data_IF_694656702855
#
_entry.id   IF_694656702855
#
_cell.length_a   1.000
_cell.length_b   1.000
_cell.length_c   1.000
_cell.angle_alpha   90.00
_cell.angle_beta   90.00
_cell.angle_gamma   90.00
#
_symmetry.space_group_name_H-M   'P 1'
#
loop_
_entity.id
_entity.type
_entity.pdbx_description
1 polymer ?
#
# COMPACT_ATOMS: atom_id res chain seq x y z
N UNK A 1 18.83 -44.19 22.95
CA UNK A 1 20.30 -44.13 22.29
C UNK A 1 20.71 -42.77 22.75
N UNK A 2 22.33 -42.91 23.00
CA UNK A 2 23.35 -42.25 23.16
C UNK A 2 23.84 -41.55 21.60
N UNK A 3 23.49 -40.32 20.98
CA UNK A 3 24.10 -40.15 19.54
C UNK A 3 25.88 -39.53 19.73
N UNK A 4 26.70 -39.93 19.42
CA UNK A 4 27.76 -39.18 19.37
C UNK A 4 27.86 -38.38 18.43
N UNK A 5 28.80 -37.01 18.75
CA UNK A 5 28.97 -35.68 17.34
C UNK A 5 30.12 -36.03 17.52
N UNK A 6 30.80 -35.87 16.02
CA UNK A 6 32.12 -34.90 16.10
C UNK A 6 32.38 -34.03 15.46
N UNK A 7 32.94 -32.94 16.88
CA UNK A 7 33.43 -31.82 16.47
C UNK A 7 34.74 -31.43 15.88
N UNK A 8 34.68 -31.07 14.68
CA UNK A 8 36.18 -30.85 14.20
C UNK A 8 36.74 -29.30 15.14
N UNK A 9 38.07 -29.53 15.46
CA UNK A 9 38.96 -28.55 16.08
C UNK A 9 40.15 -28.43 15.45
N UNK A 10 40.34 -27.04 15.35
CA UNK A 10 41.73 -26.53 15.19
C UNK A 10 42.95 -26.68 15.99
N UNK A 11 43.63 -27.27 15.14
CA UNK A 11 44.97 -28.39 16.44
C UNK A 11 45.92 -27.67 17.39
N UNK A 12 45.49 -25.89 16.44
CA UNK A 12 47.12 -24.93 17.33
C UNK A 12 45.79 -24.13 17.87
N UNK A 13 44.73 -24.55 18.20
CA UNK A 13 44.21 -23.52 19.39
C UNK A 13 44.00 -24.89 20.80
N UNK A 14 43.16 -24.12 22.11
CA UNK A 14 42.94 -24.71 23.11
C UNK A 14 41.79 -25.30 22.97
N UNK A 15 41.35 -26.29 24.08
CA UNK A 15 39.97 -26.52 23.79
C UNK A 15 38.82 -25.25 24.09
N UNK A 16 39.05 -24.42 24.87
CA UNK A 16 38.24 -23.41 25.13
C UNK A 16 38.30 -22.37 23.85
N UNK A 17 39.48 -22.01 23.52
CA UNK A 17 39.31 -21.32 22.15
C UNK A 17 38.70 -22.13 21.05
N UNK A 18 38.58 -22.96 20.81
CA UNK A 18 37.96 -23.78 19.85
C UNK A 18 36.15 -24.00 20.42
N UNK A 19 35.74 -24.22 21.70
CA UNK A 19 34.83 -23.94 22.03
C UNK A 19 33.78 -22.31 21.83
N UNK A 20 35.14 -21.13 22.00
CA UNK A 20 34.61 -19.53 22.25
C UNK A 20 34.49 -19.27 20.74
N UNK A 21 35.22 -20.22 19.60
CA UNK A 21 34.92 -19.64 18.22
C UNK A 21 33.84 -20.17 17.73
N UNK A 22 33.30 -21.49 17.95
CA UNK A 22 32.09 -22.02 17.90
C UNK A 22 30.90 -20.84 18.59
N UNK A 23 31.00 -20.48 19.38
CA UNK A 23 30.05 -19.79 20.28
C UNK A 23 30.44 -18.10 19.49
N UNK A 24 31.00 -17.32 18.86
CA UNK A 24 31.13 -16.60 18.15
C UNK A 24 30.67 -16.57 16.48
N UNK A 25 30.79 -17.51 16.03
CA UNK A 25 30.16 -18.28 15.23
C UNK A 25 28.51 -18.28 15.12
N UNK A 26 28.09 -18.58 16.35
CA UNK A 26 26.63 -19.12 16.49
C UNK A 26 26.30 -17.85 16.95
N UNK A 27 26.36 -16.70 18.00
CA UNK A 27 26.26 -15.38 17.97
C UNK A 27 26.35 -14.38 16.31
N UNK A 28 27.41 -14.56 15.97
CA UNK A 28 27.22 -13.80 14.31
C UNK A 28 26.17 -14.03 13.73
N UNK A 29 26.21 -15.78 13.04
CA UNK A 29 24.80 -16.44 12.72
C UNK A 29 23.44 -16.13 12.95
N UNK A 30 23.55 -16.32 14.81
CA UNK A 30 22.38 -15.71 14.77
C UNK A 30 21.68 -14.21 14.59
N UNK A 31 22.69 -13.17 14.96
CA UNK A 31 23.00 -11.63 14.39
C UNK A 31 22.06 -11.37 13.13
N UNK A 32 23.21 -12.30 12.11
CA UNK A 32 22.85 -12.26 10.97
C UNK A 32 21.54 -12.38 10.46
N UNK A 33 20.77 -13.52 11.03
CA UNK A 33 19.66 -14.52 10.76
C UNK A 33 18.55 -12.95 11.09
N UNK A 34 18.63 -12.50 12.35
CA UNK A 34 17.53 -12.08 13.02
C UNK A 34 17.50 -10.37 11.98
N UNK A 35 18.99 -10.19 11.40
CA UNK A 35 18.58 -9.00 10.19
C UNK A 35 18.73 -9.14 9.09
N UNK A 36 18.36 -10.59 8.71
CA UNK A 36 18.40 -11.01 7.49
C UNK A 36 16.79 -10.79 7.49
N UNK A 37 15.43 -11.74 8.37
CA UNK A 37 14.65 -11.07 8.74
C UNK A 37 13.68 -9.78 8.22
N UNK A 38 14.52 -8.74 9.29
CA UNK A 38 14.40 -7.42 9.06
C UNK A 38 14.36 -7.15 7.32
N UNK A 39 15.32 -7.39 6.60
CA UNK A 39 15.63 -6.81 5.70
C UNK A 39 14.55 -7.58 4.38
N UNK A 40 14.33 -8.75 4.67
CA UNK A 40 13.29 -9.17 3.89
C UNK A 40 11.40 -8.72 4.29
N UNK A 41 11.29 -8.35 5.38
CA UNK A 41 10.46 -7.73 5.64
C UNK A 41 10.36 -5.70 4.90
N UNK A 42 11.38 -5.09 4.78
CA UNK A 42 11.26 -4.11 4.11
C UNK A 42 11.90 -3.75 2.97
N UNK A 43 12.04 -5.24 2.42
CA UNK A 43 12.29 -5.86 0.92
C UNK A 43 10.85 -6.16 -0.06
N UNK A 44 9.57 -6.64 0.81
CA UNK A 44 8.29 -7.36 0.63
C UNK A 44 7.75 -5.85 0.72
N UNK A 45 7.69 -4.89 1.79
CA UNK A 45 6.81 -3.42 1.72
C UNK A 45 7.44 -2.52 0.74
N UNK A 46 8.52 -2.78 0.36
CA UNK A 46 9.32 -1.89 -0.91
C UNK A 46 8.75 -2.61 -2.56
N UNK A 47 8.76 -3.99 -2.43
CA UNK A 47 8.18 -4.22 -3.51
C UNK A 47 6.58 -4.11 -3.62
N UNK A 48 5.69 -4.47 -2.24
CA UNK A 48 4.30 -3.70 -2.82
C UNK A 48 4.25 -2.16 -2.94
N UNK A 49 4.67 -1.08 -2.53
CA UNK A 49 4.52 0.32 -3.26
C UNK A 49 5.54 0.46 -4.51
N UNK A 50 6.62 -0.56 -4.50
CA UNK A 50 6.49 -0.49 -6.21
C UNK A 50 5.50 -0.78 -7.61
N UNK A 51 4.81 -1.82 -6.83
CA UNK A 51 3.51 -2.50 -7.07
C UNK A 51 2.69 -1.60 -7.28
N UNK A 52 2.30 -0.97 -6.11
CA UNK A 52 1.12 0.23 -6.53
C UNK A 52 1.53 1.16 -6.67
N UNK A 53 3.14 1.69 -7.20
CA UNK A 53 3.37 2.87 -8.20
C UNK A 53 3.30 2.52 -9.61
N UNK A 54 3.46 1.25 -10.56
CA UNK A 54 2.96 0.70 -11.71
C UNK A 54 1.79 0.59 -11.99
N UNK A 55 0.65 -0.16 -10.93
CA UNK A 55 -0.53 -0.07 -10.75
C UNK A 55 -1.41 1.19 -11.62
N UNK A 56 -0.80 2.68 -10.72
CA UNK A 56 -1.06 3.72 -11.22
C UNK A 56 -0.51 4.52 -12.32
N UNK A 57 0.64 3.71 -12.74
CA UNK A 57 0.99 4.44 -14.13
C UNK A 57 0.18 3.37 -14.83
N UNK A 58 0.18 2.27 -15.11
CA UNK A 58 -0.95 1.55 -15.58
C UNK A 58 -2.38 2.23 -15.74
N UNK A 59 -2.68 3.11 -14.45
CA UNK A 59 -4.23 2.92 -14.91
C UNK A 59 -4.05 4.52 -15.00
N UNK A 60 -3.27 5.65 -15.61
CA UNK A 60 -3.28 7.14 -15.71
C UNK A 60 -3.77 7.29 -16.55
N UNK A 61 -4.80 8.20 -17.06
CA UNK A 61 -5.44 8.30 -17.77
C UNK A 61 -4.89 9.54 -18.72
N UNK A 62 -3.81 10.58 -18.20
CA UNK A 62 -3.38 12.06 -19.08
C UNK A 62 -1.91 11.91 -18.51
N UNK A 63 -1.31 13.17 -19.32
CA UNK A 63 -0.21 13.35 -19.24
C UNK A 63 0.14 13.73 -17.46
N UNK A 64 -0.88 14.43 -17.05
CA UNK A 64 -0.71 15.44 -15.85
C UNK A 64 -0.56 14.04 -14.33
N UNK A 65 -1.52 12.96 -14.66
CA UNK A 65 -1.70 11.97 -14.01
C UNK A 65 -0.12 11.18 -14.06
N UNK A 66 0.73 11.13 -14.41
CA UNK A 66 2.07 10.93 -14.75
C UNK A 66 2.91 11.59 -14.05
N UNK A 67 2.67 12.83 -14.27
CA UNK A 67 3.88 13.69 -13.64
C UNK A 67 3.49 14.04 -12.19
N UNK A 68 2.23 13.62 -11.35
CA UNK A 68 2.40 13.54 -10.22
C UNK A 68 2.98 12.03 -9.56
N UNK A 69 2.56 11.32 -10.26
CA UNK A 69 3.27 10.01 -9.85
C UNK A 69 5.16 10.05 -9.98
N UNK A 70 5.04 10.94 -10.96
CA UNK A 70 7.04 11.02 -11.03
C UNK A 70 6.92 11.86 -9.97
N UNK A 71 6.28 13.14 -9.87
CA UNK A 71 7.00 13.94 -8.82
C UNK A 71 6.93 12.68 -6.90
N UNK A 72 6.37 11.82 -6.86
CA UNK A 72 5.40 11.09 -5.80
C UNK A 72 7.19 10.28 -5.87
N UNK A 73 7.69 9.89 -7.23
CA UNK A 73 8.71 9.19 -7.31
C UNK A 73 10.06 9.80 -6.50
N UNK A 74 9.90 11.07 -7.21
CA UNK A 74 10.78 12.11 -6.72
C UNK A 74 11.04 12.26 -5.10
N UNK A 75 10.16 12.53 -4.75
CA UNK A 75 9.63 12.74 -3.18
C UNK A 75 9.88 11.41 -2.38
N UNK A 76 9.87 10.27 -2.50
CA UNK A 76 10.55 8.94 -2.35
C UNK A 76 11.86 8.81 -2.31
N UNK A 77 12.11 9.29 -3.31
CA UNK A 77 13.73 9.28 -3.13
C UNK A 77 14.06 8.16 -4.66
N UNK A 78 13.45 7.57 -5.15
CA UNK A 78 13.70 6.79 -6.02
C UNK A 78 14.23 7.42 -7.15
N UNK A 79 13.87 8.31 -7.56
CA UNK A 79 14.30 9.57 -8.63
C UNK A 79 15.04 10.62 -8.05
N UNK A 80 15.88 10.93 -8.89
CA UNK A 80 16.87 12.15 -8.64
C UNK A 80 16.40 13.24 -8.90
N UNK A 81 15.72 13.98 -7.84
CA UNK A 81 15.54 15.65 -7.97
C UNK A 81 16.55 16.63 -9.05
N UNK A 82 16.12 16.83 -10.42
CA UNK A 82 16.56 17.78 -11.33
C UNK A 82 16.33 19.25 -10.97
N UNK A 83 17.27 19.69 -10.46
CA UNK A 83 17.21 21.38 -10.13
C UNK A 83 16.87 22.31 -10.94
N UNK A 84 16.44 21.78 -12.51
CA UNK A 84 15.89 22.82 -13.39
C UNK A 84 14.53 23.27 -13.11
N UNK A 85 13.63 22.72 -12.85
CA UNK A 85 12.10 23.05 -12.46
C UNK A 85 12.17 23.14 -10.72
N UNK A 86 11.90 24.49 -10.48
CA UNK A 86 11.13 25.19 -9.50
C UNK A 86 9.79 24.33 -10.05
N UNK A 87 9.42 23.41 -9.74
CA UNK A 87 8.02 22.92 -9.75
C UNK A 87 7.08 23.92 -8.55
N UNK A 88 6.56 24.65 -9.63
CA UNK A 88 5.53 25.59 -8.37
C UNK A 88 4.85 24.48 -7.80
N UNK A 89 4.70 24.72 -6.66
CA UNK A 89 3.34 23.83 -5.80
C UNK A 89 2.47 23.48 -6.87
N UNK A 90 2.54 22.38 -6.85
CA UNK A 90 1.48 21.87 -8.10
C UNK A 90 0.03 22.26 -7.57
N UNK A 91 -0.79 22.44 -7.34
CA UNK A 91 -2.12 22.38 -6.59
C UNK A 91 -2.31 21.18 -6.20
N UNK A 92 -2.55 20.34 -5.36
CA UNK A 92 -2.84 18.99 -5.52
C UNK A 92 -3.83 18.51 -6.36
N UNK A 93 -3.42 17.55 -7.43
CA UNK A 93 -4.70 17.21 -8.69
C UNK A 93 -5.89 16.61 -7.76
N UNK A 94 -6.85 16.95 -8.51
CA UNK A 94 -8.29 17.08 -8.61
C UNK A 94 -8.52 15.65 -8.30
N UNK A 95 -8.70 14.80 -7.41
CA UNK A 95 -9.09 13.75 -6.65
C UNK A 95 -10.21 13.56 -7.91
N UNK A 96 -10.32 12.13 -8.32
CA UNK A 96 -11.47 11.58 -9.19
C UNK A 96 -12.41 11.21 -8.16
N UNK A 97 -13.68 12.35 -8.57
CA UNK A 97 -15.04 12.53 -7.97
C UNK A 97 -15.95 12.05 -9.11
N UNK A 98 -16.92 11.09 -8.65
CA UNK A 98 -18.14 10.42 -9.13
C UNK A 98 -19.08 10.87 -8.11
N UNK A 99 -20.37 11.13 -8.86
CA UNK A 99 -21.57 10.65 -8.15
C UNK A 99 -22.21 9.60 -8.37
N UNK A 100 -22.39 9.06 -7.30
CA UNK A 100 -23.33 7.33 -7.46
C UNK A 100 -24.76 7.63 -7.74
N UNK A 101 -25.30 6.78 -8.24
CA UNK A 101 -26.76 6.14 -8.94
C UNK A 101 -27.96 7.35 -7.80
N UNK A 102 -27.21 7.06 -6.01
CA UNK A 102 -28.07 7.41 -5.22
C UNK A 102 -27.53 9.10 -4.90
N UNK A 103 -26.82 9.72 -5.95
CA UNK A 103 -26.39 11.21 -5.86
C UNK A 103 -25.49 11.40 -4.18
N UNK A 104 -24.73 10.62 -4.44
CA UNK A 104 -23.73 10.61 -3.34
C UNK A 104 -22.21 10.63 -3.44
N UNK A 105 -21.58 11.43 -2.78
CA UNK A 105 -20.27 11.79 -3.66
C UNK A 105 -18.96 10.41 -3.05
N UNK A 106 -18.40 10.11 -4.31
CA UNK A 106 -17.64 9.27 -4.19
C UNK A 106 -16.26 9.66 -4.70
N UNK A 107 -14.76 9.29 -3.87
CA UNK A 107 -13.60 9.96 -4.25
C UNK A 107 -12.66 8.74 -4.53
N UNK A 108 -11.71 9.27 -5.57
CA UNK A 108 -10.67 8.18 -6.25
C UNK A 108 -9.49 8.62 -6.12
N UNK A 109 -8.35 8.05 -5.44
CA UNK A 109 -7.21 8.47 -5.59
C UNK A 109 -6.66 8.26 -6.47
N UNK A 110 -5.64 8.85 -7.40
CA UNK A 110 -4.79 8.38 -8.92
C UNK A 110 -3.53 7.77 -8.62
N UNK A 111 -2.86 7.97 -7.20
CA UNK A 111 -1.61 8.02 -6.43
C UNK A 111 -1.82 7.69 -5.52
N UNK A 112 -0.13 7.44 -5.13
CA UNK A 112 0.10 7.07 -3.39
C UNK A 112 0.07 8.71 -2.34
N UNK A 113 -0.28 9.74 -3.07
CA UNK A 113 -0.03 10.96 -2.36
C UNK A 113 -1.15 11.33 -2.47
N UNK A 114 -1.72 11.23 -3.38
CA UNK A 114 -3.58 11.00 -3.35
C UNK A 114 -4.17 10.53 -2.50
N UNK A 115 -4.12 9.22 -2.25
CA UNK A 115 -4.42 8.07 -1.24
C UNK A 115 -4.24 8.48 0.21
N UNK A 116 -3.25 8.91 0.58
CA UNK A 116 -2.68 9.53 1.86
C UNK A 116 -3.72 10.38 2.15
N UNK A 117 -3.84 12.13 1.68
CA UNK A 117 -4.52 12.89 1.34
C UNK A 117 -5.87 12.61 1.38
N UNK A 118 -6.41 11.76 0.66
CA UNK A 118 -7.62 11.46 0.39
C UNK A 118 -7.99 10.54 1.78
N UNK A 119 -7.41 10.07 2.60
CA UNK A 119 -7.46 9.10 3.60
C UNK A 119 -7.55 9.99 5.04
N UNK A 120 -6.40 10.36 5.22
CA UNK A 120 -5.90 10.94 6.31
C UNK A 120 -6.22 12.91 6.42
N UNK A 121 -6.44 13.42 5.51
CA UNK A 121 -6.89 14.44 5.47
C UNK A 121 -8.37 15.00 4.76
N UNK A 122 -8.44 14.65 3.76
CA UNK A 122 -10.24 14.89 3.26
C UNK A 122 -10.84 14.05 3.56
N UNK A 123 -10.88 13.23 3.93
CA UNK A 123 -12.38 12.30 4.57
C UNK A 123 -12.14 12.76 6.25
N UNK A 124 -13.66 12.62 6.37
CA UNK A 124 -14.21 12.56 7.97
C UNK A 124 -14.32 11.00 8.44
N UNK A 125 -14.29 11.16 9.82
CA UNK A 125 -14.37 9.80 10.76
C UNK A 125 -14.94 8.60 10.17
N UNK A 126 -16.35 9.37 9.63
CA UNK A 126 -17.84 8.28 9.53
C UNK A 126 -17.61 8.13 7.71
N UNK A 127 -16.84 8.63 6.99
CA UNK A 127 -17.09 8.20 5.74
C UNK A 127 -16.71 7.14 5.67
N UNK A 128 -17.03 6.49 4.82
CA UNK A 128 -16.73 4.85 3.87
C UNK A 128 -15.15 4.55 3.26
N UNK A 129 -14.39 4.66 3.94
CA UNK A 129 -12.81 3.88 3.32
C UNK A 129 -13.25 2.63 2.53
N UNK A 130 -12.64 2.25 1.33
CA UNK A 130 -12.90 0.93 0.34
C UNK A 130 -11.27 0.63 -0.25
N UNK A 131 -11.13 -0.50 -0.35
CA UNK A 131 -9.76 -0.69 -1.37
C UNK A 131 -9.36 -2.02 -1.17
N UNK A 132 -8.83 -2.61 -2.38
CA UNK A 132 -8.91 -3.91 -2.72
C UNK A 132 -8.41 -4.94 -1.57
N UNK A 133 -8.78 -6.19 -1.30
CA UNK A 133 -7.78 -6.84 -0.53
C UNK A 133 -6.30 -7.49 -0.76
N UNK A 134 -5.59 -6.84 0.27
CA UNK A 134 -4.00 -7.89 -0.05
C UNK A 134 -3.39 -7.35 -1.34
N UNK A 135 -3.85 -6.77 -2.33
CA UNK A 135 -3.44 -6.22 -3.66
C UNK A 135 -3.47 -4.67 -3.55
N UNK A 136 -2.20 -4.28 -4.43
CA UNK A 136 -2.25 -2.93 -5.03
C UNK A 136 -3.36 -2.33 -5.63
N UNK A 137 -3.52 -0.50 -4.99
CA UNK A 137 -5.41 0.03 -5.84
C UNK A 137 -5.08 0.82 -4.89
N UNK A 138 -6.06 1.98 -5.76
CA UNK A 138 -6.51 3.50 -5.07
C UNK A 138 -7.15 3.19 -4.01
N UNK A 139 -7.46 3.82 -3.17
CA UNK A 139 -8.28 4.40 -1.71
C UNK A 139 -9.22 4.77 -2.60
N UNK A 140 -10.81 4.34 -1.98
CA UNK A 140 -12.16 4.82 -2.70
C UNK A 140 -12.70 5.56 -1.20
N UNK A 141 -13.50 6.69 -1.21
CA UNK A 141 -14.01 7.29 0.10
C UNK A 141 -15.64 7.77 -0.33
N UNK A 142 -16.55 7.37 0.47
CA UNK A 142 -18.05 7.01 -0.04
C UNK A 142 -18.17 7.94 0.98
N UNK A 143 -18.51 9.82 0.54
CA UNK A 143 -19.07 10.87 1.91
C UNK A 143 -20.31 10.26 2.33
N UNK A 144 -19.85 9.68 3.94
CA UNK A 144 -21.05 9.51 4.46
C UNK A 144 -21.90 10.46 5.69
N UNK A 145 -23.43 11.06 4.90
CA UNK A 145 -24.07 11.68 5.20
C UNK A 145 -25.58 11.00 5.90
N UNK A 146 -24.94 10.23 6.50
CA UNK A 146 -26.21 8.81 7.09
C UNK A 146 -26.11 7.36 6.72
N UNK A 147 -26.86 6.91 6.12
CA UNK A 147 -26.60 5.62 5.69
C UNK A 147 -26.43 5.23 4.33
N UNK A 148 -25.34 3.96 4.16
CA UNK A 148 -24.63 4.50 2.66
C UNK A 148 -25.66 3.20 2.08
N UNK A 149 -26.63 3.42 1.16
CA UNK A 149 -27.19 2.24 0.30
C UNK A 149 -26.03 1.49 -0.36
N UNK A 150 -26.51 0.32 -0.31
CA UNK A 150 -25.66 -0.89 -1.35
C UNK A 150 -25.40 -0.78 -2.85
N UNK A 151 -26.22 0.04 -3.11
CA UNK A 151 -26.07 0.37 -4.41
C UNK A 151 -24.41 1.37 -4.37
N UNK A 152 -24.74 2.63 -3.77
CA UNK A 152 -23.47 3.45 -4.06
C UNK A 152 -21.79 2.18 -3.51
N UNK A 153 -22.79 1.35 -2.15
CA UNK A 153 -21.56 0.81 -1.55
C UNK A 153 -20.67 0.37 -3.06
N UNK A 154 -21.75 -0.50 -3.60
CA UNK A 154 -21.31 -1.80 -4.57
C UNK A 154 -20.47 -0.98 -5.92
N UNK A 155 -21.39 0.60 -5.89
CA UNK A 155 -20.73 1.44 -7.20
C UNK A 155 -18.84 1.45 -6.73
N UNK A 156 -19.17 2.20 -5.12
CA UNK A 156 -17.89 2.21 -4.86
C UNK A 156 -16.59 0.99 -4.94
N UNK A 157 -17.44 -0.32 -4.49
CA UNK A 157 -16.23 -1.34 -4.60
C UNK A 157 -16.08 -1.43 -5.87
N UNK A 158 -16.77 -1.40 -6.54
CA UNK A 158 -16.43 -1.60 -8.49
C UNK A 158 -15.39 -0.82 -8.97
N UNK A 159 -15.60 0.97 -8.06
CA UNK A 159 -14.40 1.66 -8.84
C UNK A 159 -12.85 1.40 -7.79
N UNK A 160 -12.65 0.97 -7.11
CA UNK A 160 -11.59 0.15 -6.30
C UNK A 160 -11.55 -0.62 -7.02
N UNK A 161 -12.12 -1.97 -7.54
CA UNK A 161 -11.75 -2.55 -8.14
C UNK A 161 -11.25 -2.59 -9.33
N UNK A 162 -11.79 -1.26 -10.58
CA UNK A 162 -11.15 -0.91 -11.58
C UNK A 162 -9.72 -0.52 -11.19
N UNK A 163 -9.67 0.67 -10.44
CA UNK A 163 -8.35 1.12 -10.50
C UNK A 163 -7.21 0.87 -9.18
N UNK A 164 -7.22 -0.63 -9.55
CA UNK A 164 -6.49 -1.92 -9.04
C UNK A 164 -5.61 -2.72 -9.76
N UNK A 165 -4.90 -3.26 -9.28
CA UNK A 165 -3.85 -4.31 -10.18
C UNK A 165 -4.91 -5.48 -10.24
N UNK A 166 -6.53 -5.47 -10.15
CA UNK A 166 -7.27 -6.48 -9.90
C UNK A 166 -8.05 -6.84 -10.80
N UNK A 167 -8.09 -4.82 -11.70
CA UNK A 167 -9.20 -4.50 -12.59
C UNK A 167 -9.35 -5.61 -13.81
N UNK A 168 -8.29 -6.54 -14.32
CA UNK A 168 -9.09 -7.76 -15.17
C UNK A 168 -9.17 -8.91 -14.43
N UNK A 169 -9.41 -9.29 -13.33
CA UNK A 169 -10.14 -10.10 -12.61
C UNK A 169 -11.48 -10.29 -12.15
N UNK A 170 -12.25 -11.28 -11.89
CA UNK A 170 -13.44 -11.22 -11.99
C UNK A 170 -13.38 -11.78 -10.01
N UNK A 171 -14.44 -11.13 -9.42
CA UNK A 171 -14.96 -11.48 -7.82
C UNK A 171 -13.85 -10.95 -7.07
N UNK A 172 -13.31 -9.73 -7.53
CA UNK A 172 -12.59 -9.36 -6.67
C UNK A 172 -13.16 -8.93 -5.47
N UNK A 173 -12.43 -9.13 -4.25
CA UNK A 173 -13.07 -8.96 -2.67
C UNK A 173 -12.12 -7.13 -2.50
N UNK A 174 -13.10 -6.90 -2.02
CA UNK A 174 -13.02 -4.95 -1.49
C UNK A 174 -13.39 -4.74 -0.57
N UNK A 175 -12.04 -4.70 0.55
CA UNK A 175 -12.17 -4.63 2.00
C UNK A 175 -12.95 -2.83 2.09
N UNK A 176 -13.82 -2.92 3.13
CA UNK A 176 -14.48 -1.57 3.56
C UNK A 176 -14.36 -1.23 4.82
N UNK A 177 -14.46 -0.19 5.47
CA UNK A 177 -14.45 0.49 6.79
C UNK A 177 -14.59 1.64 7.08
N UNK A 178 -15.13 2.38 7.87
CA UNK A 178 -15.17 3.67 8.42
C UNK A 178 -13.77 4.51 8.55
N UNK A 179 -13.56 5.36 7.98
CA UNK A 179 -12.37 5.91 8.28
C UNK A 179 -11.33 6.25 9.19
N UNK A 180 -12.19 6.12 10.24
CA UNK A 180 -11.94 6.28 11.88
C UNK A 180 -11.09 4.85 12.36
N UNK A 181 -11.06 3.60 11.76
CA UNK A 181 -10.57 2.44 12.05
C UNK A 181 -9.62 2.34 11.17
N UNK A 182 -9.29 3.20 9.99
CA UNK A 182 -7.79 3.12 9.15
C UNK A 182 -6.87 4.03 9.46
N UNK A 183 -5.69 3.73 9.63
CA UNK A 183 -4.47 4.35 10.35
C UNK A 183 -3.22 4.50 9.52
N UNK A 184 -2.28 5.54 9.44
CA UNK A 184 -1.01 5.85 8.31
C UNK A 184 -0.11 4.64 9.17
N UNK A 185 0.48 3.56 8.44
CA UNK A 185 1.66 2.58 9.26
C UNK A 185 2.56 3.70 9.41
N UNK A 186 3.46 3.12 10.57
CA UNK A 186 4.48 3.95 11.18
C UNK A 186 5.87 4.30 10.15
N UNK A 187 6.18 5.16 9.92
CA UNK A 187 6.95 5.36 8.69
C UNK A 187 6.58 4.00 7.35
N UNK A 188 5.53 3.86 6.95
CA UNK A 188 4.78 3.19 5.80
C UNK A 188 5.49 4.21 4.44
N UNK A 189 5.28 3.99 3.17
CA UNK A 189 5.54 4.83 2.28
C UNK A 189 4.14 5.08 2.01
N UNK A 190 4.38 6.34 1.16
CA UNK A 190 2.83 7.08 0.65
C UNK A 190 1.82 6.07 0.59
N UNK A 191 0.52 5.87 0.78
CA UNK A 191 -0.67 4.93 0.42
C UNK A 191 -1.01 4.03 1.11
N UNK A 192 0.12 3.13 2.12
CA UNK A 192 -0.05 2.12 2.86
C UNK A 192 -0.75 2.75 4.74
N UNK A 193 -1.76 2.00 4.84
CA UNK A 193 -2.73 1.76 5.95
C UNK A 193 -3.02 0.51 6.10
N UNK A 194 -2.91 0.51 7.56
CA UNK A 194 -3.85 -0.56 8.27
C UNK A 194 -5.10 0.02 8.63
N UNK A 195 -6.03 -1.28 8.71
CA UNK A 195 -7.19 -1.04 9.31
C UNK A 195 -7.71 -2.14 10.47
N UNK A 196 -8.54 -1.59 11.45
CA UNK A 196 -8.24 -2.61 12.94
C UNK A 196 -9.63 -4.13 12.52
N UNK A 197 -10.59 -3.34 11.85
CA UNK A 197 -12.24 -4.26 11.33
C UNK A 197 -12.44 -3.93 10.53
N UNK A 198 -12.60 -4.25 9.39
CA UNK A 198 -13.44 -4.52 7.99
C UNK A 198 -14.30 -5.54 7.86
N UNK A 199 -15.40 -5.41 6.88
CA UNK A 199 -16.32 -6.42 6.21
C UNK A 199 -15.59 -6.39 4.27
N UNK A 200 -16.24 -7.27 3.94
CA UNK A 200 -15.72 -7.49 2.41
C UNK A 200 -17.02 -7.52 1.47
N UNK A 201 -16.74 -6.94 0.33
CA UNK A 201 -17.70 -6.84 -0.52
C UNK A 201 -16.93 -7.78 -2.43
N UNK A 202 -17.78 -8.21 -2.97
CA UNK A 202 -17.14 -8.94 -3.29
C UNK A 202 -17.82 -8.45 -5.15
N UNK A 203 -16.93 -8.07 -6.38
CA UNK A 203 -17.37 -7.25 -7.17
C UNK A 203 -16.79 -7.70 -8.32
N UNK A 204 -17.28 -7.56 -9.66
CA UNK A 204 -16.38 -7.61 -10.96
C UNK A 204 -15.73 -5.90 -11.63
N UNK A 205 -14.89 -6.04 -11.60
CA UNK A 205 -14.09 -4.66 -12.01
C UNK A 205 -14.66 -4.36 -13.46
N UNK A 206 -16.02 -3.76 -13.47
CA UNK A 206 -16.64 -2.62 -14.90
C UNK A 206 -16.23 -1.51 -14.80
N UNK A 207 -15.96 -1.24 -15.83
CA UNK A 207 -15.93 0.25 -16.00
C UNK A 207 -17.48 0.80 -16.02
N UNK A 208 -17.77 1.64 -15.18
CA UNK A 208 -19.12 2.45 -14.29
C UNK A 208 -19.36 3.77 -15.16
N UNK A 209 -20.36 3.68 -15.81
CA UNK A 209 -20.82 4.73 -16.56
C UNK A 209 -21.30 5.91 -15.05
N UNK A 210 -20.94 6.65 -14.52
CA UNK A 210 -21.31 7.04 -13.24
C UNK A 210 -20.38 8.84 -13.95
N UNK A 211 -21.65 9.90 -13.36
CA UNK A 211 -21.16 11.03 -13.40
C UNK A 211 -19.66 11.34 -12.72
N UNK A 212 -19.03 11.89 -13.94
CA UNK A 212 -17.77 12.66 -13.25
C UNK A 212 -17.86 13.82 -13.51
N UNK A 213 -17.32 14.67 -12.26
CA UNK A 213 -17.45 16.20 -11.86
C UNK A 213 -15.94 16.89 -12.25
#
# INVERSE_FOLDING_TARGET
>A
EEEYIKIPLDINKTPSENAQKYFKKYNKLKAAEENAYIQIELAEEEDEYLQSVLSNIENADNYKDLEDIKNELVETGYIAFKKSMKSKKTKPSKLLHFISSDGIDIYVGKNNLENDYLTLKFAHNNDIWLHIKNIPGSHVIIKNLGEVPDSTLLEAATLAAFYSKGKNSTKVPIDYTEIRNVKKMAKGKPGMVTYSTNKTIYVDPIKLDLKQV
#
